data_IF_662992167907
#
_entry.id   IF_662992167907
#
_cell.length_a   1.000
_cell.length_b   1.000
_cell.length_c   1.000
_cell.angle_alpha   90.00
_cell.angle_beta   90.00
_cell.angle_gamma   90.00
#
_symmetry.space_group_name_H-M   'P 1'
#
loop_
_entity.id
_entity.type
_entity.pdbx_description
1 polymer ?
#
# COMPACT_ATOMS: atom_id res chain seq x y z
N UNK A 1 24.92 -14.62 -28.14
CA UNK A 1 23.99 -15.11 -27.05
C UNK A 1 23.13 -14.03 -26.57
N UNK A 2 22.01 -14.39 -26.68
CA UNK A 2 20.66 -12.86 -26.76
C UNK A 2 20.94 -12.88 -25.43
N UNK A 3 21.23 -13.04 -24.33
CA UNK A 3 21.71 -12.78 -22.26
C UNK A 3 22.41 -11.55 -22.59
N UNK A 4 23.01 -11.93 -23.34
CA UNK A 4 24.59 -10.61 -23.90
C UNK A 4 24.14 -9.57 -24.22
N UNK A 5 23.15 -9.64 -25.05
CA UNK A 5 22.44 -8.51 -26.10
C UNK A 5 21.74 -7.69 -24.62
N UNK A 6 20.45 -8.39 -24.47
CA UNK A 6 20.03 -7.86 -22.87
C UNK A 6 20.74 -7.31 -21.74
N UNK A 7 21.88 -7.54 -21.67
CA UNK A 7 22.53 -7.64 -20.38
C UNK A 7 22.40 -8.44 -19.29
N UNK A 8 22.03 -9.33 -19.59
CA UNK A 8 21.58 -10.26 -18.11
C UNK A 8 21.85 -11.73 -18.30
N UNK A 9 21.82 -12.08 -17.19
CA UNK A 9 22.40 -13.76 -17.15
C UNK A 9 21.99 -14.47 -17.80
N UNK A 10 22.37 -16.18 -18.58
CA UNK A 10 22.11 -16.70 -19.03
C UNK A 10 20.81 -17.20 -18.66
N UNK A 11 20.14 -17.57 -17.56
CA UNK A 11 19.68 -18.02 -16.20
C UNK A 11 18.38 -17.56 -16.24
N UNK A 12 18.63 -15.59 -16.27
CA UNK A 12 17.65 -15.24 -16.17
C UNK A 12 17.18 -14.89 -17.62
N UNK A 13 17.86 -14.81 -18.53
CA UNK A 13 17.16 -14.87 -20.19
C UNK A 13 15.97 -16.22 -20.28
N UNK A 14 16.90 -17.29 -19.62
CA UNK A 14 15.92 -18.84 -20.07
C UNK A 14 14.84 -18.52 -18.94
N UNK A 15 14.41 -17.68 -17.76
CA UNK A 15 13.19 -17.46 -16.87
C UNK A 15 12.15 -16.93 -17.74
N UNK A 16 12.74 -15.77 -18.72
CA UNK A 16 12.17 -14.86 -19.20
C UNK A 16 11.13 -15.53 -20.65
N UNK A 17 12.39 -16.30 -21.31
CA UNK A 17 11.65 -17.10 -22.26
C UNK A 17 10.91 -17.96 -22.02
N UNK A 18 10.69 -18.97 -20.74
CA UNK A 18 9.98 -19.29 -20.08
C UNK A 18 8.43 -18.84 -20.07
N UNK A 19 8.39 -17.14 -19.43
CA UNK A 19 7.06 -16.60 -18.93
C UNK A 19 6.79 -16.30 -20.48
N UNK A 20 7.40 -16.12 -21.36
CA UNK A 20 6.80 -15.67 -22.85
C UNK A 20 6.42 -16.77 -23.66
N UNK A 21 6.51 -18.40 -23.36
CA UNK A 21 6.25 -19.31 -23.72
C UNK A 21 4.62 -19.57 -23.13
N UNK A 22 4.26 -19.17 -21.36
CA UNK A 22 3.22 -18.94 -21.13
C UNK A 22 2.41 -18.08 -21.21
N UNK A 23 3.18 -16.89 -22.68
CA UNK A 23 1.97 -16.16 -22.81
C UNK A 23 2.06 -14.61 -21.32
N UNK A 24 2.75 -15.08 -20.85
CA UNK A 24 2.90 -13.90 -19.05
C UNK A 24 3.67 -12.77 -19.99
N UNK A 25 4.55 -12.87 -20.85
CA UNK A 25 5.31 -12.08 -21.21
C UNK A 25 4.94 -11.88 -22.62
N UNK A 26 5.17 -10.55 -23.35
CA UNK A 26 5.65 -10.31 -24.82
C UNK A 26 6.86 -10.66 -25.14
N UNK A 27 7.54 -10.07 -26.70
CA UNK A 27 8.41 -10.27 -26.82
C UNK A 27 9.57 -9.21 -26.51
N UNK A 28 8.89 -7.45 -26.19
CA UNK A 28 9.62 -6.59 -25.97
C UNK A 28 10.44 -6.85 -23.84
N UNK A 29 9.26 -7.84 -22.77
CA UNK A 29 9.28 -8.02 -22.04
C UNK A 29 10.73 -9.20 -22.10
N UNK A 30 10.44 -9.55 -22.92
CA UNK A 30 11.79 -10.88 -23.12
C UNK A 30 12.94 -10.21 -23.53
N UNK A 31 13.07 -9.29 -24.31
CA UNK A 31 14.20 -8.37 -24.63
C UNK A 31 14.40 -7.19 -23.83
N UNK A 32 13.55 -6.60 -22.83
CA UNK A 32 13.71 -5.68 -22.07
C UNK A 32 14.72 -5.20 -20.94
N UNK A 33 16.14 -4.58 -21.45
CA UNK A 33 17.47 -3.94 -21.03
C UNK A 33 16.94 -4.30 -19.40
N UNK A 34 15.84 -3.49 -18.97
CA UNK A 34 15.39 -2.67 -17.45
C UNK A 34 14.33 -4.00 -17.14
N UNK A 35 14.91 -4.71 -16.10
CA UNK A 35 14.01 -5.41 -15.01
C UNK A 35 13.21 -4.91 -14.34
N UNK A 36 13.06 -3.65 -13.92
CA UNK A 36 12.95 -3.19 -12.97
C UNK A 36 11.30 -2.51 -13.78
N UNK A 37 11.77 -2.45 -15.16
CA UNK A 37 9.60 -2.29 -15.65
C UNK A 37 9.13 -3.78 -15.49
N UNK A 38 9.95 -4.69 -15.57
CA UNK A 38 9.33 -5.94 -15.91
C UNK A 38 8.85 -6.44 -14.14
N UNK A 39 9.30 -6.33 -13.50
CA UNK A 39 8.93 -6.01 -12.24
C UNK A 39 7.76 -5.33 -11.61
N UNK A 40 7.79 -3.96 -12.48
CA UNK A 40 7.03 -3.67 -12.10
C UNK A 40 5.21 -3.20 -12.37
N UNK A 41 5.41 -4.17 -14.03
CA UNK A 41 4.36 -4.91 -14.42
C UNK A 41 3.73 -6.02 -14.04
N UNK A 42 5.07 -6.40 -13.39
CA UNK A 42 4.45 -8.09 -12.45
C UNK A 42 3.68 -7.44 -11.32
N UNK A 43 3.98 -6.11 -10.55
CA UNK A 43 3.83 -6.15 -9.64
C UNK A 43 2.61 -4.88 -9.67
N UNK A 44 2.03 -4.88 -10.60
CA UNK A 44 0.44 -4.30 -11.11
C UNK A 44 0.13 -5.50 -11.22
N UNK A 45 0.23 -6.34 -11.35
CA UNK A 45 -0.52 -7.45 -11.09
C UNK A 45 -0.08 -8.95 -9.70
N UNK A 46 0.16 -8.29 -8.78
CA UNK A 46 0.30 -9.46 -7.26
C UNK A 46 -0.19 -8.28 -6.90
N UNK A 47 -1.89 -9.23 -6.44
CA UNK A 47 -2.93 -9.13 -5.41
C UNK A 47 -1.78 -9.24 -4.14
N UNK A 48 -2.19 -7.96 -2.87
CA UNK A 48 -1.67 -8.57 -1.53
C UNK A 48 -2.82 -9.52 -0.58
N UNK A 49 -2.25 -10.12 -0.33
CA UNK A 49 -3.25 -10.51 1.10
C UNK A 49 -3.05 -10.11 2.30
N UNK A 50 -3.09 -9.89 3.41
CA UNK A 50 -2.98 -9.49 4.56
C UNK A 50 -4.43 -9.19 5.18
N UNK A 51 -4.72 -10.17 6.99
CA UNK A 51 -5.39 -10.00 7.44
C UNK A 51 -7.01 -10.58 6.83
N UNK A 52 -6.85 -11.39 5.62
CA UNK A 52 -8.53 -11.84 5.03
C UNK A 52 -8.62 -11.24 3.92
N UNK A 53 -7.65 -9.68 4.03
CA UNK A 53 -8.12 -8.58 2.91
C UNK A 53 -6.97 -8.91 1.66
N UNK A 54 -8.10 -9.03 0.31
CA UNK A 54 -7.33 -9.45 -0.57
C UNK A 54 -7.07 -7.60 -1.27
N UNK A 55 -6.27 -7.32 -1.00
CA UNK A 55 -5.60 -5.75 -2.25
C UNK A 55 -5.52 -6.08 -3.88
N UNK A 56 -6.53 -5.19 -4.45
CA UNK A 56 -6.58 -5.51 -5.75
C UNK A 56 -5.76 -4.11 -6.65
N UNK A 57 -5.16 -3.17 -5.43
CA UNK A 57 -3.56 -2.54 -6.21
C UNK A 57 -3.29 -2.04 -4.63
N UNK A 58 -1.96 -1.25 -5.13
CA UNK A 58 -1.30 -0.86 -4.25
C UNK A 58 -1.58 0.46 -3.70
N UNK A 59 -2.48 1.26 -4.58
CA UNK A 59 -3.15 1.98 -3.57
C UNK A 59 -3.97 1.83 -2.66
N UNK A 60 -5.13 1.12 -2.65
CA UNK A 60 -5.75 0.04 -1.88
C UNK A 60 -4.99 -0.34 -0.21
N UNK A 61 -4.00 -1.20 -1.26
CA UNK A 61 -2.73 -1.02 -0.03
C UNK A 61 -1.86 0.01 1.43
N UNK A 62 -1.06 0.69 0.51
CA UNK A 62 -0.76 1.98 0.92
C UNK A 62 -2.08 3.03 1.82
N UNK A 63 -2.99 2.89 0.75
CA UNK A 63 -4.74 4.13 1.73
C UNK A 63 -4.73 2.94 3.30
N UNK A 64 -4.98 1.72 3.05
CA UNK A 64 -5.16 0.56 3.96
C UNK A 64 -4.29 0.61 4.99
N UNK A 65 -3.07 1.30 5.11
CA UNK A 65 -2.13 1.40 6.25
C UNK A 65 -1.49 2.51 6.41
N UNK A 66 -2.10 3.53 5.98
CA UNK A 66 -2.01 5.36 5.87
C UNK A 66 -0.77 5.58 5.67
N UNK A 67 0.01 5.41 4.86
CA UNK A 67 1.47 5.95 4.39
C UNK A 67 1.18 6.49 2.56
N UNK A 68 1.95 7.18 2.41
CA UNK A 68 2.60 7.62 1.05
C UNK A 68 2.89 6.37 -0.24
N UNK A 69 2.64 6.40 -1.37
CA UNK A 69 2.62 5.69 -2.66
C UNK A 69 4.37 5.27 -1.95
N UNK A 70 5.26 6.20 -2.08
CA UNK A 70 6.94 6.39 -1.80
C UNK A 70 7.39 5.51 -0.76
N UNK A 71 6.41 5.65 0.51
CA UNK A 71 7.23 5.24 1.41
C UNK A 71 6.59 3.41 1.16
N UNK A 72 5.32 3.54 0.88
CA UNK A 72 5.10 1.88 0.56
C UNK A 72 5.94 1.17 -0.60
N UNK A 73 6.37 1.98 -1.97
CA UNK A 73 7.46 1.20 -2.38
C UNK A 73 8.37 0.87 -2.08
N UNK A 74 9.31 1.91 -1.27
CA UNK A 74 10.14 1.26 -0.47
C UNK A 74 10.16 0.26 0.64
N UNK A 75 8.99 -0.16 1.10
CA UNK A 75 8.90 -1.45 1.80
C UNK A 75 8.03 -2.21 1.14
N UNK A 76 7.97 -1.98 0.41
CA UNK A 76 7.19 -3.18 -0.83
C UNK A 76 8.64 -4.23 -1.54
N UNK A 77 9.36 -2.78 -2.25
CA UNK A 77 11.06 -3.17 -2.50
C UNK A 77 11.71 -4.26 -1.63
N UNK A 78 11.52 -4.30 -0.33
CA UNK A 78 12.37 -5.16 0.73
C UNK A 78 11.54 -6.50 0.52
N UNK A 79 9.99 -6.30 0.78
CA UNK A 79 9.55 -7.65 0.67
C UNK A 79 9.84 -8.26 -0.49
N UNK A 80 9.66 -7.52 -1.41
CA UNK A 80 9.83 -8.80 -2.77
C UNK A 80 11.39 -9.09 -3.09
N UNK A 81 12.25 -8.61 -2.22
CA UNK A 81 13.27 -9.06 -2.13
C UNK A 81 13.57 -10.17 -0.71
N UNK A 82 12.76 -10.34 -0.21
CA UNK A 82 12.69 -11.17 1.20
C UNK A 82 13.06 -10.82 2.10
N UNK A 83 13.17 -9.51 2.20
CA UNK A 83 14.21 -8.68 3.73
C UNK A 83 12.84 -8.10 4.75
N UNK A 84 11.52 -8.47 4.35
CA UNK A 84 10.18 -8.17 5.04
C UNK A 84 9.41 -9.47 4.81
N UNK A 85 8.73 -9.07 6.03
CA UNK A 85 7.46 -10.16 5.84
C UNK A 85 6.21 -9.64 5.52
N UNK A 86 5.62 -10.20 4.48
CA UNK A 86 3.76 -9.26 5.01
C UNK A 86 3.50 -8.39 5.76
N UNK A 87 3.75 -9.02 7.23
CA UNK A 87 3.22 -8.09 8.40
C UNK A 87 4.11 -6.94 8.62
N UNK A 88 5.63 -6.78 8.11
CA UNK A 88 6.50 -5.81 7.98
C UNK A 88 6.22 -4.79 7.06
N UNK A 89 5.70 -5.26 5.67
CA UNK A 89 5.05 -4.39 4.60
C UNK A 89 3.89 -3.60 5.24
N UNK A 90 3.27 -4.09 5.64
CA UNK A 90 1.63 -3.70 6.42
C UNK A 90 2.04 -3.40 7.80
N UNK A 91 3.05 -2.86 8.28
CA UNK A 91 3.03 -2.65 9.64
C UNK A 91 2.99 -0.73 9.91
N UNK A 92 2.39 -0.61 10.62
CA UNK A 92 1.82 0.80 10.93
C UNK A 92 3.03 1.86 10.74
N UNK A 93 2.80 2.94 10.58
CA UNK A 93 4.29 3.86 10.53
C UNK A 93 4.02 4.21 12.24
N UNK A 94 5.52 4.31 12.24
CA UNK A 94 6.07 4.26 13.88
C UNK A 94 5.50 5.88 14.19
N UNK A 95 5.94 6.72 13.37
CA UNK A 95 5.41 8.08 13.25
C UNK A 95 3.94 8.01 11.97
N UNK A 96 3.14 7.18 12.50
CA UNK A 96 1.50 8.22 12.27
C UNK A 96 1.77 9.37 12.31
N UNK A 97 1.60 10.30 11.92
CA UNK A 97 1.24 12.35 12.17
C UNK A 97 -0.18 11.93 12.71
N UNK A 98 0.08 11.91 14.16
CA UNK A 98 -0.44 11.91 14.93
C UNK A 98 -2.05 11.85 14.66
N UNK A 99 -2.79 11.19 13.71
CA UNK A 99 -3.86 11.86 13.42
C UNK A 99 -4.85 10.72 12.63
N UNK A 100 -4.58 9.49 12.90
CA UNK A 100 -5.42 8.56 12.63
C UNK A 100 -6.17 8.21 14.02
N UNK A 101 -7.80 7.92 13.38
CA UNK A 101 -8.59 7.52 14.03
C UNK A 101 -9.34 6.19 13.34
N UNK A 102 -9.97 5.22 14.03
CA UNK A 102 -10.23 4.29 13.29
C UNK A 102 -12.11 4.41 14.25
N UNK A 103 -13.37 4.50 12.98
CA UNK A 103 -14.51 4.14 13.65
C UNK A 103 -15.13 3.03 12.68
N UNK A 104 -15.75 2.49 13.30
CA UNK A 104 -16.49 1.29 12.76
C UNK A 104 -15.56 0.18 12.13
N UNK A 105 -16.03 0.18 10.18
CA UNK A 105 -14.86 -0.20 9.23
C UNK A 105 -14.09 0.25 9.16
N UNK A 106 -13.97 1.68 9.37
CA UNK A 106 -13.10 2.76 8.70
C UNK A 106 -12.55 3.20 9.19
N UNK A 107 -10.92 3.32 8.89
CA UNK A 107 -9.99 4.62 8.78
C UNK A 107 -9.65 5.63 8.22
N UNK A 108 -9.24 6.60 9.51
CA UNK A 108 -9.53 7.84 8.94
C UNK A 108 -8.32 8.08 9.42
N UNK A 109 -7.20 8.97 8.10
CA UNK A 109 -5.79 9.21 8.04
C UNK A 109 -5.63 10.74 8.42
N UNK A 110 -6.50 11.55 8.70
CA UNK A 110 -6.55 12.53 9.16
C UNK A 110 -8.46 13.14 10.15
N UNK A 111 -7.84 13.84 10.76
CA UNK A 111 -9.09 14.13 11.85
C UNK A 111 -9.80 15.02 11.05
N UNK A 112 -9.11 15.49 9.52
CA UNK A 112 -10.10 16.72 8.85
C UNK A 112 -10.76 15.70 7.58
N UNK A 113 -10.04 14.37 7.50
CA UNK A 113 -10.98 13.29 7.02
C UNK A 113 -11.94 13.12 7.92
N UNK A 114 -11.99 12.62 8.73
CA UNK A 114 -13.05 12.33 9.82
C UNK A 114 -14.12 13.27 9.90
N UNK A 115 -13.74 14.85 10.11
CA UNK A 115 -14.44 15.50 10.44
C UNK A 115 -15.42 16.05 9.45
N UNK A 116 -14.67 15.78 7.79
CA UNK A 116 -15.43 15.86 6.42
C UNK A 116 -16.96 14.66 6.27
N UNK A 117 -16.46 13.26 7.04
CA UNK A 117 -17.56 12.11 6.86
C UNK A 117 -18.68 12.69 8.11
N UNK A 118 -18.45 13.14 9.03
CA UNK A 118 -19.85 13.40 9.32
C UNK A 118 -20.21 14.13 9.34
N UNK A 119 -19.87 15.61 8.39
CA UNK A 119 -20.57 16.59 7.51
C UNK A 119 -20.16 17.68 8.87
N UNK A 120 -18.93 18.06 9.40
CA UNK A 120 -18.92 19.38 10.34
C UNK A 120 -17.13 19.77 10.02
N UNK A 121 -17.22 20.99 10.37
CA UNK A 121 -15.94 21.64 10.51
C UNK A 121 -14.85 21.26 11.43
N UNK A 122 -13.39 21.07 10.63
CA UNK A 122 -12.58 20.52 11.68
C UNK A 122 -12.03 20.92 12.59
N UNK A 123 -12.79 22.58 12.78
CA UNK A 123 -12.80 23.24 14.67
C UNK A 123 -13.48 22.09 15.63
N UNK A 124 -14.66 22.39 14.93
CA UNK A 124 -15.60 21.45 15.72
C UNK A 124 -14.92 20.05 16.54
N UNK A 125 -15.09 19.21 15.05
CA UNK A 125 -14.04 17.86 15.28
C UNK A 125 -12.98 18.10 16.52
N UNK A 126 -12.18 18.96 16.64
CA UNK A 126 -11.46 18.85 16.99
C UNK A 126 -11.38 19.44 18.68
N UNK A 127 -12.69 19.88 18.92
CA UNK A 127 -13.03 20.62 20.05
C UNK A 127 -13.89 18.80 20.70
N UNK A 128 -14.46 18.16 19.83
CA UNK A 128 -14.80 16.87 20.20
C UNK A 128 -13.96 15.80 20.56
N UNK A 129 -13.15 16.15 19.83
CA UNK A 129 -11.76 15.00 20.05
C UNK A 129 -10.89 15.44 21.62
N UNK A 130 -10.66 16.60 21.48
CA UNK A 130 -10.31 16.83 23.03
C UNK A 130 -11.63 16.26 24.31
N UNK A 131 -12.53 16.68 23.97
CA UNK A 131 -13.21 15.71 24.91
C UNK A 131 -13.47 14.43 24.98
N UNK A 132 -12.87 13.43 23.68
CA UNK A 132 -12.52 12.22 23.62
C UNK A 132 -11.86 11.56 24.21
N UNK A 133 -10.41 12.96 24.37
CA UNK A 133 -9.34 12.27 24.88
C UNK A 133 -9.09 12.34 26.33
N UNK A 134 -9.87 13.24 26.63
CA UNK A 134 -10.53 13.38 28.50
C UNK A 134 -11.23 12.80 28.70
N UNK A 135 -12.05 11.35 28.42
CA UNK A 135 -12.66 10.89 28.12
C UNK A 135 -14.27 11.39 29.16
N UNK A 136 -14.32 12.56 28.40
CA UNK A 136 -15.79 12.95 28.56
C UNK A 136 -16.81 12.96 27.87
N UNK A 137 -16.41 12.10 26.79
CA UNK A 137 -16.87 11.36 25.82
C UNK A 137 -16.68 10.28 24.89
N UNK A 138 -17.62 9.47 24.58
CA UNK A 138 -17.21 7.86 23.54
C UNK A 138 -17.36 8.19 22.61
N UNK A 139 -16.28 7.23 21.77
CA UNK A 139 -16.18 7.31 20.34
C UNK A 139 -17.64 7.49 19.47
N UNK A 140 -18.54 6.92 20.00
CA UNK A 140 -19.90 6.96 19.30
C UNK A 140 -19.95 8.61 19.41
N UNK A 141 -19.96 9.35 20.08
CA UNK A 141 -20.30 10.82 20.14
C UNK A 141 -19.28 11.74 20.03
N UNK A 142 -18.12 11.38 19.72
CA UNK A 142 -16.85 11.54 18.83
C UNK A 142 -17.43 11.91 17.12
N UNK A 143 -17.87 10.32 16.74
CA UNK A 143 -18.90 10.87 15.25
C UNK A 143 -20.20 10.72 15.18
N UNK A 144 -20.67 11.27 16.13
CA UNK A 144 -22.59 12.03 16.16
C UNK A 144 -22.19 12.67 15.08
N UNK A 145 -23.53 12.42 14.27
CA UNK A 145 -23.88 13.18 13.06
C UNK A 145 -24.59 14.33 13.82
N UNK A 146 -24.71 15.65 13.04
CA UNK A 146 -24.99 17.10 13.27
C UNK A 146 -26.67 17.04 12.87
#
# INVERSE_FOLDING_TARGET
MAAKYVGITPTKFTERLKRYHQGIYDIDDLYSRNSTNLRAKQLNTIKLHYQGITFNSYKAAYDYIGISSAAFNGRLKKYLNGEFTIEQLFRSPKHSQGHMIKYHRRTFYSYKEAAQYIGISYNAFNKRLKKYKSNAITLDELFAKT
#
